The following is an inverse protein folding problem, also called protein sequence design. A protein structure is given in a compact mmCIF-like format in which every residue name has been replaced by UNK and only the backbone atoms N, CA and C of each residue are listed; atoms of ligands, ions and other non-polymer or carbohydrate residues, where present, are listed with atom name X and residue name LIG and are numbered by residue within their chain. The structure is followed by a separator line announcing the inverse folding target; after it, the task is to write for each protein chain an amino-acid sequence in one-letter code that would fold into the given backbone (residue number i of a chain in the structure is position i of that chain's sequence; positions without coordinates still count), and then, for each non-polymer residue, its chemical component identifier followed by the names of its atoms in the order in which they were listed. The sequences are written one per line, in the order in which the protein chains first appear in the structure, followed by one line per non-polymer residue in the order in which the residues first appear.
data_IF_011969143382
#
_entry.id   IF_011969143382
#
_cell.length_a   1.000
_cell.length_b   1.000
_cell.length_c   1.000
_cell.angle_alpha   90.00
_cell.angle_beta   90.00
_cell.angle_gamma   90.00
#
_symmetry.space_group_name_H-M   'P 1'
#
loop_
_entity.id
_entity.type
_entity.pdbx_description
1 polymer ?
#
# COMPACT_ATOMS: atom_id res chain seq x y z
N UNK A 1 9.40 -19.49 -15.01
CA UNK A 1 9.15 -18.05 -14.91
C UNK A 1 8.51 -17.14 -13.62
N UNK A 2 8.52 -16.06 -13.81
CA UNK A 2 8.68 -15.41 -12.78
C UNK A 2 7.83 -14.14 -13.02
N UNK A 3 6.49 -13.60 -12.09
CA UNK A 3 5.70 -13.30 -12.44
C UNK A 3 5.89 -11.62 -11.90
N UNK A 4 5.36 -10.60 -12.87
CA UNK A 4 5.92 -8.97 -12.57
C UNK A 4 4.25 -8.47 -11.89
N UNK A 5 4.50 -7.77 -11.21
CA UNK A 5 3.07 -7.32 -10.11
C UNK A 5 3.41 -5.79 -9.94
N UNK A 6 2.58 -4.65 -10.34
CA UNK A 6 2.41 -3.52 -9.79
C UNK A 6 2.54 -3.45 -8.27
N UNK A 7 3.29 -2.29 -8.25
CA UNK A 7 3.45 -2.05 -6.57
C UNK A 7 2.19 -0.70 -6.53
N UNK A 8 1.06 -0.66 -5.11
CA UNK A 8 0.16 0.29 -5.33
C UNK A 8 0.19 1.75 -4.18
N UNK A 9 1.32 0.69 -3.35
CA UNK A 9 2.15 1.39 -1.88
C UNK A 9 3.34 0.91 -1.45
N UNK A 10 3.77 1.28 -0.63
CA UNK A 10 5.31 0.93 0.26
C UNK A 10 4.24 1.17 1.48
N UNK A 11 5.26 0.06 2.45
CA UNK A 11 5.15 0.14 3.92
C UNK A 11 6.59 0.30 4.41
N UNK A 12 7.09 1.16 5.10
CA UNK A 12 8.01 1.10 6.12
C UNK A 12 8.14 0.88 7.54
N UNK A 13 8.50 -0.33 7.38
CA UNK A 13 8.97 -1.16 9.24
C UNK A 13 10.51 -0.99 9.16
N UNK A 14 10.61 -0.90 10.61
CA UNK A 14 11.74 -0.33 11.07
C UNK A 14 12.97 -0.94 9.97
N UNK A 15 12.81 -2.22 9.67
CA UNK A 15 14.10 -2.85 8.86
C UNK A 15 13.89 -3.82 7.35
N UNK A 16 12.51 -3.32 7.01
CA UNK A 16 12.01 -3.98 5.99
C UNK A 16 10.84 -3.14 4.82
N UNK A 17 11.14 -2.72 4.18
CA UNK A 17 10.21 -2.54 3.40
C UNK A 17 8.71 -3.61 2.58
N UNK A 18 7.37 -3.27 3.23
CA UNK A 18 6.17 -4.06 2.32
C UNK A 18 5.97 -3.35 1.12
N UNK A 19 5.45 -4.10 -0.04
CA UNK A 19 4.97 -4.17 -0.92
C UNK A 19 3.57 -4.13 -0.75
N UNK A 20 2.59 -2.90 -1.01
CA UNK A 20 1.17 -3.45 -1.86
C UNK A 20 1.18 -3.58 -3.13
N UNK A 21 0.17 -5.08 -3.16
CA UNK A 21 0.27 -5.83 -4.19
C UNK A 21 -1.05 -6.11 -4.56
N UNK A 22 -1.28 -6.76 -6.32
CA UNK A 22 -2.43 -7.30 -6.69
C UNK A 22 -2.23 -8.53 -7.17
N UNK A 23 -2.73 -9.60 -6.80
CA UNK A 23 -2.53 -10.65 -8.27
C UNK A 23 -4.15 -10.35 -9.02
N UNK A 24 -4.26 -10.85 -10.17
CA UNK A 24 -5.16 -10.70 -10.98
C UNK A 24 -6.61 -11.19 -10.11
N UNK A 25 -6.34 -12.29 -9.78
CA UNK A 25 -7.80 -13.02 -8.95
C UNK A 25 -7.52 -12.85 -7.62
N UNK A 26 -6.46 -12.48 -7.14
CA UNK A 26 -6.51 -12.07 -5.27
C UNK A 26 -7.08 -10.64 -5.20
N UNK A 27 -7.75 -10.35 -3.65
CA UNK A 27 -7.63 -9.16 -2.95
C UNK A 27 -6.01 -8.46 -2.80
N UNK A 28 -5.99 -7.20 -2.72
CA UNK A 28 -4.66 -6.59 -3.02
C UNK A 28 -4.04 -7.14 -1.14
N UNK A 29 -2.65 -7.18 -1.11
CA UNK A 29 -1.90 -7.67 -0.28
C UNK A 29 -0.63 -7.13 0.07
N UNK A 30 -0.17 -6.99 1.16
CA UNK A 30 1.39 -6.91 1.48
C UNK A 30 2.19 -7.71 1.55
N UNK A 31 3.23 -7.80 1.22
CA UNK A 31 4.37 -8.56 0.82
C UNK A 31 5.38 -8.06 1.02
N UNK A 32 6.68 -8.69 1.55
CA UNK A 32 8.07 -8.22 1.93
C UNK A 32 8.84 -7.83 0.37
N UNK A 33 9.48 -6.86 0.64
CA UNK A 33 9.74 -6.89 -0.86
C UNK A 33 11.31 -7.45 -0.56
N UNK A 34 11.84 -8.00 -0.25
CA UNK A 34 12.66 -8.96 -0.37
C UNK A 34 12.73 -9.97 -1.38
N UNK A 35 11.19 -10.04 -1.87
CA UNK A 35 10.74 -11.55 -2.08
C UNK A 35 10.88 -11.19 -3.68
N UNK A 36 10.94 -10.26 -4.15
CA UNK A 36 11.25 -9.47 -5.67
C UNK A 36 12.34 -8.64 -5.94
N UNK A 37 12.35 -8.62 -7.16
CA UNK A 37 13.48 -8.04 -8.04
C UNK A 37 12.34 -6.67 -7.96
N UNK A 38 13.30 -5.75 -8.18
CA UNK A 38 12.92 -4.71 -8.56
C UNK A 38 13.37 -3.98 -9.86
N UNK A 39 11.88 -4.05 -10.30
CA UNK A 39 12.65 -3.88 -12.63
C UNK A 39 12.45 -2.13 -12.59
N UNK A 40 11.25 -1.50 -11.93
CA UNK A 40 11.23 -0.14 -12.11
C UNK A 40 10.96 0.56 -10.88
N UNK A 41 11.98 1.78 -10.78
CA UNK A 41 12.21 2.43 -9.99
C UNK A 41 11.69 3.96 -9.86
N UNK A 42 10.84 4.59 -10.49
CA UNK A 42 9.73 5.40 -10.67
C UNK A 42 8.78 5.08 -9.67
N UNK A 43 8.58 6.30 -9.06
CA UNK A 43 6.85 6.51 -8.11
C UNK A 43 6.46 7.39 -9.02
N UNK A 44 4.84 6.71 -8.42
CA UNK A 44 4.38 6.91 -9.74
C UNK A 44 3.92 8.47 -9.55
N UNK A 45 3.07 9.68 -9.87
CA UNK A 45 2.53 11.14 -9.70
C UNK A 45 1.55 10.87 -8.82
N UNK A 46 1.18 11.53 -7.88
CA UNK A 46 0.09 11.68 -7.01
C UNK A 46 0.10 10.63 -5.50
N UNK A 47 1.37 9.83 -6.14
CA UNK A 47 1.62 9.37 -4.34
C UNK A 47 2.05 10.33 -3.16
N UNK A 48 1.68 10.13 -2.24
CA UNK A 48 1.43 10.49 -0.93
C UNK A 48 2.56 10.08 0.17
N UNK A 49 2.77 10.95 1.20
CA UNK A 49 3.06 10.43 2.18
C UNK A 49 2.77 10.57 3.44
N UNK A 50 2.52 9.56 4.42
CA UNK A 50 2.60 9.88 5.62
C UNK A 50 3.18 8.90 6.81
N UNK A 51 3.77 9.98 7.75
CA UNK A 51 4.65 9.78 8.91
C UNK A 51 3.82 8.94 9.86
N UNK A 52 3.84 8.05 9.96
CA UNK A 52 2.91 6.95 10.98
C UNK A 52 2.30 7.94 12.57
N UNK A 53 3.75 8.17 13.00
CA UNK A 53 4.13 9.01 14.58
C UNK A 53 3.74 9.96 14.84
N UNK A 54 3.54 11.04 13.26
CA UNK A 54 2.41 12.22 13.31
C UNK A 54 1.60 12.62 12.74
N UNK A 55 0.85 11.22 12.73
CA UNK A 55 -0.71 10.94 12.29
C UNK A 55 -1.49 10.78 13.35
N UNK A 56 -2.33 11.48 13.51
CA UNK A 56 -3.40 11.01 14.70
C UNK A 56 -4.03 9.60 14.54
N UNK A 57 -4.28 9.66 13.52
CA UNK A 57 -5.28 8.19 13.20
C UNK A 57 -5.02 6.85 12.85
N UNK A 58 -3.15 7.18 12.01
CA UNK A 58 -2.28 6.54 11.46
C UNK A 58 -1.44 5.93 13.05
N UNK A 59 -1.10 6.42 13.65
CA UNK A 59 -0.11 6.63 15.27
C UNK A 59 -0.46 5.44 15.61
N UNK A 60 -1.42 3.98 15.53
CA UNK A 60 -1.14 3.05 15.94
C UNK A 60 -0.43 2.24 15.41
N UNK A 61 -0.80 2.24 13.62
CA UNK A 61 0.10 1.36 13.19
C UNK A 61 2.33 1.96 13.63
N UNK A 62 2.96 2.83 13.88
CA UNK A 62 3.45 2.92 14.30
C UNK A 62 4.16 2.59 16.08
N UNK A 63 2.85 2.80 16.93
CA UNK A 63 3.08 2.06 18.22
C UNK A 63 2.49 0.57 18.74
N UNK A 64 2.10 -0.04 17.65
CA UNK A 64 1.99 -1.29 17.95
C UNK A 64 2.28 -2.24 16.54
N UNK A 65 2.81 -1.94 15.17
CA UNK A 65 3.14 -2.65 14.16
C UNK A 65 4.98 -1.99 14.05
N UNK A 66 5.37 -0.70 14.35
CA UNK A 66 6.79 -0.03 13.75
C UNK A 66 6.36 0.38 12.55
N UNK A 67 5.40 0.56 12.14
CA UNK A 67 5.04 1.00 10.40
C UNK A 67 5.66 2.20 10.80
N UNK A 68 6.49 2.83 10.14
CA UNK A 68 7.16 4.50 10.24
C UNK A 68 6.44 5.20 9.72
N UNK A 69 6.36 4.61 8.31
CA UNK A 69 5.75 5.57 7.07
C UNK A 69 5.23 5.02 6.16
N UNK A 70 4.33 5.63 5.23
CA UNK A 70 3.45 4.80 4.23
C UNK A 70 3.69 5.61 3.13
N UNK A 71 4.08 5.64 2.01
CA UNK A 71 3.90 6.08 0.58
C UNK A 71 3.30 5.31 -0.34
N UNK A 72 2.19 5.85 -0.85
CA UNK A 72 1.26 5.27 -2.03
C UNK A 72 0.43 6.69 -1.91
N UNK A 73 -0.83 5.88 -2.99
CA UNK A 73 -2.20 6.58 -3.31
C UNK A 73 -2.69 7.48 -2.25
N UNK A 74 -3.57 8.51 -2.36
CA UNK A 74 -4.12 9.41 -1.49
C UNK A 74 -4.91 8.94 -0.63
N UNK A 75 -5.78 7.64 -1.06
CA UNK A 75 -6.73 7.38 -0.43
C UNK A 75 -6.08 6.27 0.57
N UNK A 76 -5.26 5.83 0.32
CA UNK A 76 -4.74 4.51 1.33
C UNK A 76 -3.60 5.48 2.25
N UNK A 77 -3.23 6.36 2.19
CA UNK A 77 -2.22 7.03 3.16
C UNK A 77 -3.23 8.20 3.89
N UNK A 78 -4.57 9.09 3.40
CA UNK A 78 -5.32 9.75 4.25
C UNK A 78 -6.69 9.47 5.03
N UNK A 79 -6.88 8.27 4.78
CA UNK A 79 -7.92 7.54 5.01
C UNK A 79 -7.53 6.00 6.12
N UNK A 80 -7.61 6.08 6.98
CA UNK A 80 -7.27 4.84 7.95
C UNK A 80 -8.09 3.88 7.98
N UNK A 81 -9.22 4.20 7.91
CA UNK A 81 -10.07 3.06 7.45
C UNK A 81 -9.87 2.43 6.38
N UNK A 82 -9.69 2.74 5.03
CA UNK A 82 -9.25 2.29 3.95
C UNK A 82 -8.26 1.31 3.98
N UNK A 83 -7.20 1.95 4.65
CA UNK A 83 -5.89 1.26 5.13
C UNK A 83 -6.05 -0.02 5.49
N UNK A 84 -6.89 -0.16 7.59
CA UNK A 84 -7.73 -1.14 7.81
C UNK A 84 -8.43 -2.08 6.62
N UNK A 85 -9.14 -1.58 6.24
CA UNK A 85 -9.99 -2.27 5.33
C UNK A 85 -9.26 -3.35 4.34
N UNK A 86 -7.74 -2.79 3.37
CA UNK A 86 -6.75 -3.24 2.80
C UNK A 86 -6.77 -4.62 3.27
N UNK A 87 -6.14 -4.63 4.56
CA UNK A 87 -5.97 -5.70 5.72
C UNK A 87 -6.65 -6.50 5.94
N UNK A 88 -7.33 -6.23 6.34
CA UNK A 88 -8.97 -6.91 6.68
C UNK A 88 -9.67 -8.01 5.51
N UNK A 89 -9.41 -7.27 4.44
CA UNK A 89 -9.85 -7.44 2.90
C UNK A 89 -11.56 -7.23 3.10
N UNK A 90 -11.77 -6.01 4.06
CA UNK A 90 -13.12 -5.73 3.91
C UNK A 90 -13.70 -5.31 2.63
N UNK A 91 -14.61 -6.02 1.92
CA UNK A 91 -15.27 -5.97 1.16
C UNK A 91 -15.56 -4.44 -0.03
N UNK A 92 -15.82 -3.91 1.01
CA UNK A 92 -16.64 -2.43 0.16
C UNK A 92 -14.74 -1.60 0.15
N UNK A 93 -13.52 -1.38 0.90
CA UNK A 93 -12.58 -1.19 0.75
C UNK A 93 -11.66 -1.98 -0.44
N UNK A 94 -11.77 -2.98 -0.28
CA UNK A 94 -11.06 -3.68 -1.36
C UNK A 94 -12.01 -3.48 -2.86
N UNK A 95 -12.89 -3.05 -3.09
CA UNK A 95 -13.75 -2.69 -4.02
C UNK A 95 -13.25 -0.92 -4.50
N UNK A 96 -13.25 -0.07 -3.16
CA UNK A 96 -12.99 1.13 -3.46
C UNK A 96 -11.43 1.18 -3.49
N UNK A 97 -10.14 0.40 -3.73
CA UNK A 97 -8.97 -0.12 -4.16
C UNK A 97 -9.29 -0.02 -5.36
N UNK A 98 -10.04 -1.18 -6.20
CA UNK A 98 -9.85 -1.71 -7.54
C UNK A 98 -10.17 -0.36 -8.26
N UNK A 99 -11.51 0.50 -7.95
CA UNK A 99 -11.56 1.92 -8.71
C UNK A 99 -10.97 2.66 -8.74
N UNK A 100 -10.12 3.01 -7.56
CA UNK A 100 -9.04 3.82 -7.69
C UNK A 100 -7.81 3.43 -8.69
N UNK A 101 -7.05 2.11 -8.77
CA UNK A 101 -6.38 1.79 -9.69
C UNK A 101 -6.89 1.35 -10.93
N UNK A 102 -8.00 1.17 -11.01
CA UNK A 102 -8.61 1.52 -12.71
C UNK A 102 -8.02 2.66 -13.52
N UNK A 103 -8.06 3.60 -12.69
CA UNK A 103 -8.10 5.09 -13.37
C UNK A 103 -6.64 5.10 -13.79
N UNK A 104 -5.68 4.60 -12.93
CA UNK A 104 -3.92 4.51 -13.19
C UNK A 104 -3.70 3.63 -14.54
N UNK A 105 -4.34 2.73 -14.92
CA UNK A 105 -4.34 1.90 -16.43
C UNK A 105 -4.25 2.91 -17.41
N UNK A 106 -5.11 3.73 -17.26
CA UNK A 106 -5.63 4.42 -18.60
C UNK A 106 -4.88 5.93 -19.25
N UNK A 107 -4.06 5.98 -17.61
CA UNK A 107 -2.89 7.54 -17.68
C UNK A 107 -1.37 6.54 -18.20
#
# INVERSE_FOLDING_TARGET
MGKNFLVYALSFIFDRVDYLLRAPDQPPFWAPSNLFDLIDSQIPSGWEFCITQSSADYRVLFDVFGIHSILGYSLLVNEYQHYVGIVEREPREVLKFMESTLVRKET
#
